data_IF_123198490397
#
_entry.id   IF_123198490397
#
_cell.length_a   1.000
_cell.length_b   1.000
_cell.length_c   1.000
_cell.angle_alpha   90.00
_cell.angle_beta   90.00
_cell.angle_gamma   90.00
#
_symmetry.space_group_name_H-M   'P 1'
#
loop_
_entity.id
_entity.type
_entity.pdbx_description
1 polymer ?
#
# COMPACT_ATOMS: atom_id res chain seq x y z
N UNK A 1 -2.11 8.78 -32.08
CA UNK A 1 -1.56 10.20 -33.22
C UNK A 1 -3.35 10.18 -33.55
N UNK A 2 -4.30 10.98 -33.12
CA UNK A 2 -5.42 11.54 -33.62
C UNK A 2 -5.45 13.00 -34.71
N UNK A 3 -6.07 12.62 -36.13
CA UNK A 3 -5.91 13.03 -37.56
C UNK A 3 -6.44 14.70 -37.28
N UNK A 4 -5.42 15.53 -37.74
CA UNK A 4 -5.86 16.63 -38.41
C UNK A 4 -6.41 16.72 -39.73
N UNK A 5 -7.28 16.42 -39.95
CA UNK A 5 -7.92 16.98 -41.50
C UNK A 5 -8.61 18.14 -41.33
N UNK A 6 -8.65 18.98 -42.13
CA UNK A 6 -8.86 20.48 -42.73
C UNK A 6 -10.52 20.59 -43.10
N UNK A 7 -11.23 21.53 -42.45
CA UNK A 7 -12.32 22.00 -43.28
C UNK A 7 -11.83 23.68 -42.69
N UNK A 8 -11.57 23.85 -44.10
CA UNK A 8 -11.85 25.79 -44.11
C UNK A 8 -13.38 26.00 -44.22
N UNK A 9 -13.97 27.11 -43.28
CA UNK A 9 -14.72 28.04 -43.25
C UNK A 9 -14.53 29.09 -42.21
N UNK A 10 -14.42 30.25 -42.78
CA UNK A 10 -14.24 31.51 -42.00
C UNK A 10 -15.14 31.96 -40.78
N UNK A 11 -15.59 30.09 -39.74
CA UNK A 11 -16.23 30.82 -38.51
C UNK A 11 -14.98 30.57 -37.11
N UNK A 12 -14.98 32.02 -36.59
CA UNK A 12 -14.18 32.08 -35.45
C UNK A 12 -15.14 31.38 -34.22
N UNK A 13 -13.99 30.28 -34.26
CA UNK A 13 -14.82 28.93 -33.75
C UNK A 13 -14.79 29.69 -31.81
N UNK A 14 -15.26 30.09 -31.63
CA UNK A 14 -15.02 30.93 -29.72
C UNK A 14 -14.37 29.58 -29.02
N UNK A 15 -13.86 29.61 -28.83
CA UNK A 15 -12.63 28.62 -27.73
C UNK A 15 -13.37 27.63 -26.82
N UNK A 16 -14.94 28.10 -26.81
CA UNK A 16 -16.04 27.47 -25.40
C UNK A 16 -16.33 26.15 -26.72
N UNK A 17 -16.50 26.10 -28.10
CA UNK A 17 -17.09 25.15 -28.72
C UNK A 17 -15.99 23.94 -28.65
N UNK A 18 -15.22 23.87 -29.10
CA UNK A 18 -13.97 22.75 -28.89
C UNK A 18 -13.36 22.27 -27.70
N UNK A 19 -13.80 22.55 -26.90
CA UNK A 19 -13.71 22.12 -25.20
C UNK A 19 -14.51 20.89 -24.44
N UNK A 20 -13.97 20.36 -23.88
CA UNK A 20 -14.05 18.96 -22.84
C UNK A 20 -15.86 20.11 -22.27
N UNK A 21 -17.01 18.88 -22.58
CA UNK A 21 -18.39 19.76 -21.41
C UNK A 21 -18.13 20.13 -19.59
N UNK A 22 -17.09 19.90 -19.38
CA UNK A 22 -17.10 19.60 -17.84
C UNK A 22 -16.37 21.47 -18.07
N UNK A 23 -15.63 21.49 -18.85
CA UNK A 23 -15.68 23.14 -18.64
C UNK A 23 -16.90 24.57 -19.14
N UNK A 24 -18.34 23.86 -19.15
CA UNK A 24 -19.60 24.21 -19.23
C UNK A 24 -20.40 24.21 -18.13
N UNK A 25 -20.34 23.25 -17.24
CA UNK A 25 -20.78 22.90 -16.38
C UNK A 25 -20.74 24.19 -14.95
N UNK A 26 -21.40 24.54 -14.32
CA UNK A 26 -21.14 25.41 -13.12
C UNK A 26 -20.51 24.70 -12.23
N UNK A 27 -19.28 24.71 -11.41
CA UNK A 27 -19.06 24.37 -10.51
C UNK A 27 -18.22 22.81 -11.01
N UNK A 28 -17.99 21.98 -12.09
CA UNK A 28 -17.65 20.85 -12.55
C UNK A 28 -16.40 20.46 -11.78
N UNK A 29 -15.91 21.53 -11.45
CA UNK A 29 -14.35 21.47 -10.80
C UNK A 29 -13.04 21.42 -11.70
N UNK A 30 -13.59 21.92 -12.96
CA UNK A 30 -12.86 21.78 -14.10
C UNK A 30 -12.86 23.72 -15.00
N UNK A 31 -11.37 24.15 -14.70
CA UNK A 31 -11.50 25.70 -15.09
C UNK A 31 -10.19 25.78 -16.19
N UNK A 32 -10.60 26.43 -16.68
CA UNK A 32 -9.50 27.44 -17.24
C UNK A 32 -9.99 28.94 -17.43
N UNK A 33 -8.36 29.46 -17.43
CA UNK A 33 -8.58 31.18 -17.39
C UNK A 33 -7.47 31.98 -18.15
N UNK A 34 -7.78 32.83 -19.34
CA UNK A 34 -6.75 33.24 -20.14
C UNK A 34 -6.50 34.73 -19.52
N UNK A 35 -5.70 35.02 -19.27
CA UNK A 35 -5.18 36.53 -18.86
C UNK A 35 -3.85 37.21 -19.98
N UNK A 36 -4.35 38.47 -20.52
CA UNK A 36 -3.65 39.24 -21.17
C UNK A 36 -2.93 40.23 -20.50
N UNK A 37 -1.67 39.80 -20.66
CA UNK A 37 -0.53 40.27 -19.16
C UNK A 37 0.11 41.74 -20.04
N UNK A 38 0.22 42.14 -21.10
CA UNK A 38 0.85 43.30 -21.72
C UNK A 38 -0.46 44.72 -22.19
N UNK A 39 -1.64 44.42 -21.38
CA UNK A 39 -2.44 45.43 -22.00
C UNK A 39 -2.43 46.22 -20.33
N UNK A 40 -2.63 47.51 -20.31
CA UNK A 40 -3.48 48.72 -19.41
C UNK A 40 -4.45 47.71 -18.49
N UNK A 41 -5.69 47.34 -19.71
CA UNK A 41 -7.16 46.75 -19.22
C UNK A 41 -6.67 45.01 -19.26
N UNK A 42 -6.49 44.26 -18.28
CA UNK A 42 -6.36 43.02 -17.99
C UNK A 42 -7.83 42.89 -18.72
N UNK A 43 -6.99 42.02 -19.84
CA UNK A 43 -8.40 41.30 -20.45
C UNK A 43 -8.31 39.82 -20.34
N UNK A 44 -9.42 39.34 -19.56
CA UNK A 44 -9.51 38.00 -19.07
C UNK A 44 -11.02 37.50 -19.67
N UNK A 45 -10.47 36.29 -20.53
CA UNK A 45 -11.39 34.67 -20.84
C UNK A 45 -11.04 33.57 -19.78
N UNK A 46 -12.37 33.52 -19.43
CA UNK A 46 -12.31 32.42 -18.62
C UNK A 46 -13.59 30.89 -19.23
N UNK A 47 -13.33 29.60 -18.40
CA UNK A 47 -14.34 28.72 -18.70
C UNK A 47 -15.82 29.20 -18.05
N UNK A 48 -17.05 29.05 -18.73
CA UNK A 48 -18.58 29.29 -18.16
C UNK A 48 -18.43 28.65 -16.61
N UNK A 49 -18.20 27.37 -16.55
CA UNK A 49 -17.77 26.37 -15.38
C UNK A 49 -16.83 27.55 -14.27
N UNK A 50 -16.07 28.43 -14.69
CA UNK A 50 -15.43 29.04 -13.46
C UNK A 50 -16.42 30.79 -13.23
N UNK A 51 -17.14 31.11 -13.83
CA UNK A 51 -17.87 32.21 -14.23
C UNK A 51 -16.93 33.17 -13.61
N UNK A 52 -17.65 34.25 -12.17
CA UNK A 52 -17.29 35.50 -12.05
C UNK A 52 -16.07 35.52 -11.02
N UNK A 53 -15.36 33.89 -10.79
CA UNK A 53 -14.22 34.02 -9.66
C UNK A 53 -12.79 34.22 -11.12
N UNK A 54 -12.14 33.86 -10.35
CA UNK A 54 -10.73 34.12 -10.52
C UNK A 54 -9.77 33.26 -10.30
N UNK A 55 -8.79 32.22 -11.24
CA UNK A 55 -8.13 31.17 -10.43
C UNK A 55 -6.35 32.22 -9.95
N UNK A 56 -5.92 31.87 -8.91
CA UNK A 56 -4.54 32.53 -8.22
C UNK A 56 -3.53 31.89 -9.38
N UNK A 57 -2.92 33.26 -9.35
CA UNK A 57 -1.24 32.87 -9.96
C UNK A 57 -0.66 32.18 -9.05
N UNK A 58 -0.04 31.38 -9.68
CA UNK A 58 0.87 29.98 -9.17
C UNK A 58 2.03 31.06 -8.75
N UNK A 59 2.44 31.96 -9.94
CA UNK A 59 3.95 32.98 -9.95
C UNK A 59 3.45 34.12 -8.60
N UNK A 60 2.28 34.18 -8.27
CA UNK A 60 1.86 34.96 -7.34
C UNK A 60 2.08 33.86 -5.56
N UNK A 61 1.79 33.11 -5.75
CA UNK A 61 2.07 32.11 -4.39
C UNK A 61 3.71 31.22 -4.61
N UNK A 62 4.64 32.19 -5.34
CA UNK A 62 5.86 31.75 -5.15
C UNK A 62 6.48 29.99 -5.89
N UNK A 63 5.58 29.48 -6.65
CA UNK A 63 5.89 28.30 -7.23
C UNK A 63 6.54 28.79 -8.50
N UNK A 64 7.83 28.26 -8.22
CA UNK A 64 9.00 28.47 -9.54
C UNK A 64 8.68 28.16 -10.86
N UNK A 65 9.01 28.58 -11.90
CA UNK A 65 8.61 28.21 -13.47
C UNK A 65 9.71 26.67 -13.38
N UNK A 66 8.90 25.69 -14.21
CA UNK A 66 9.52 24.59 -14.55
C UNK A 66 10.44 24.30 -15.88
N UNK A 67 10.89 23.58 -16.69
CA UNK A 67 10.88 23.72 -18.25
C UNK A 67 10.06 24.01 -18.97
N UNK A 68 10.34 25.03 -19.73
CA UNK A 68 9.59 25.61 -20.84
C UNK A 68 8.26 26.44 -20.33
N UNK A 69 9.10 26.98 -19.06
CA UNK A 69 8.22 28.52 -18.51
C UNK A 69 6.97 28.13 -17.82
N UNK A 70 6.25 26.83 -17.55
CA UNK A 70 5.05 26.14 -17.12
C UNK A 70 5.42 26.33 -15.51
N UNK A 71 4.37 26.84 -14.41
CA UNK A 71 4.43 26.42 -13.49
C UNK A 71 3.07 25.51 -12.96
N UNK A 72 3.27 24.30 -12.44
CA UNK A 72 1.84 23.70 -11.41
C UNK A 72 1.99 23.66 -10.03
N UNK A 73 0.80 23.47 -8.98
CA UNK A 73 0.69 23.85 -8.01
C UNK A 73 -0.50 23.60 -7.91
N UNK A 74 -0.83 24.06 -6.53
CA UNK A 74 -2.31 23.85 -6.03
C UNK A 74 -2.87 24.99 -5.67
N UNK A 75 -4.17 25.80 -6.22
CA UNK A 75 -4.73 27.04 -5.67
C UNK A 75 -6.01 26.41 -4.86
N UNK A 76 -6.62 27.88 -4.77
CA UNK A 76 -7.88 27.50 -3.79
C UNK A 76 -9.08 27.66 -5.33
N UNK A 77 -10.08 26.91 -5.40
CA UNK A 77 -11.21 27.34 -6.43
C UNK A 77 -12.33 28.22 -5.42
N UNK A 78 -12.97 28.63 -6.68
CA UNK A 78 -14.37 29.58 -6.68
C UNK A 78 -15.38 28.87 -5.16
N UNK A 79 -15.77 27.64 -5.23
CA UNK A 79 -15.87 27.04 -3.89
C UNK A 79 -15.03 26.81 -2.97
N UNK A 80 -14.09 27.18 -2.64
CA UNK A 80 -13.02 26.79 -1.76
C UNK A 80 -12.64 25.59 -1.82
N UNK A 81 -12.36 24.74 -2.65
CA UNK A 81 -11.71 23.36 -2.83
C UNK A 81 -10.62 23.27 -3.48
N UNK A 82 -9.58 22.59 -3.02
CA UNK A 82 -8.32 22.25 -3.05
C UNK A 82 -7.96 21.95 -4.88
N UNK A 83 -7.64 23.11 -5.78
CA UNK A 83 -7.73 22.83 -6.91
C UNK A 83 -6.02 22.43 -7.43
N UNK A 84 -5.94 21.25 -8.23
CA UNK A 84 -4.43 21.50 -8.98
C UNK A 84 -4.44 22.67 -10.42
N UNK A 85 -3.56 23.56 -10.06
CA UNK A 85 -3.71 24.41 -11.41
C UNK A 85 -2.15 24.24 -12.25
N UNK A 86 -2.26 24.20 -13.37
CA UNK A 86 -1.32 24.38 -14.23
C UNK A 86 -1.30 25.84 -15.08
N UNK A 87 -0.43 26.36 -15.34
CA UNK A 87 -0.18 27.77 -15.82
C UNK A 87 1.21 28.19 -16.72
N UNK A 88 0.75 28.68 -17.51
CA UNK A 88 1.70 28.68 -18.81
C UNK A 88 2.29 30.68 -19.25
N UNK A 89 2.95 30.90 -19.33
CA UNK A 89 3.01 32.36 -20.04
C UNK A 89 3.51 32.21 -21.15
N UNK A 90 2.77 32.46 -22.35
CA UNK A 90 2.93 32.42 -24.00
C UNK A 90 3.07 33.56 -24.83
N UNK A 91 4.32 33.98 -25.06
CA UNK A 91 4.21 35.08 -26.02
C UNK A 91 4.04 34.62 -27.42
N UNK A 92 2.77 35.83 -27.58
CA UNK A 92 2.44 35.50 -29.10
C UNK A 92 2.54 36.25 -30.13
N UNK A 93 3.53 36.60 -30.34
CA UNK A 93 4.76 37.81 -31.47
C UNK A 93 3.87 38.62 -31.55
N UNK A 94 2.99 39.37 -32.01
CA UNK A 94 2.08 40.48 -32.05
C UNK A 94 0.80 41.15 -31.33
N UNK A 95 0.35 39.29 -31.33
CA UNK A 95 -0.88 39.41 -30.18
C UNK A 95 -0.39 39.54 -28.90
N UNK A 96 0.83 39.55 -28.20
CA UNK A 96 0.47 39.57 -26.71
C UNK A 96 1.11 38.74 -26.02
N UNK A 97 1.42 39.16 -24.39
CA UNK A 97 1.86 37.81 -23.52
C UNK A 97 0.28 37.30 -22.92
N UNK A 98 0.47 36.30 -22.84
CA UNK A 98 -0.78 35.50 -22.22
C UNK A 98 -0.48 34.19 -20.94
N UNK A 99 -1.03 34.88 -19.98
CA UNK A 99 -1.10 34.01 -19.23
C UNK A 99 -2.15 32.47 -19.16
N UNK A 100 -2.10 31.44 -19.95
CA UNK A 100 -3.00 30.69 -19.65
C UNK A 100 -2.47 29.58 -18.33
N UNK A 101 -4.40 29.39 -17.61
CA UNK A 101 -4.01 28.99 -16.73
C UNK A 101 -5.10 27.93 -17.03
N UNK A 102 -5.00 26.31 -16.52
CA UNK A 102 -6.21 24.94 -16.23
C UNK A 102 -5.77 24.59 -15.13
N UNK A 103 -7.18 24.03 -14.20
CA UNK A 103 -7.53 23.66 -13.07
C UNK A 103 -8.20 22.71 -13.05
N UNK A 104 -8.03 21.39 -12.24
CA UNK A 104 -8.79 20.56 -12.15
C UNK A 104 -9.13 20.74 -10.41
N UNK A 105 -9.62 19.93 -10.15
CA UNK A 105 -10.65 19.16 -8.55
C UNK A 105 -9.90 18.22 -8.21
N UNK A 106 -9.33 17.55 -7.70
CA UNK A 106 -8.59 16.62 -6.99
C UNK A 106 -9.35 15.13 -6.22
N UNK A 107 -10.24 15.65 -5.43
CA UNK A 107 -11.51 15.24 -4.59
C UNK A 107 -11.60 13.77 -5.27
N UNK A 108 -12.29 13.68 -6.10
CA UNK A 108 -12.77 12.73 -6.82
C UNK A 108 -11.88 11.46 -6.98
N UNK A 109 -10.75 12.13 -7.64
CA UNK A 109 -9.39 11.25 -7.82
C UNK A 109 -8.94 10.68 -6.71
N UNK A 110 -8.74 11.48 -5.21
CA UNK A 110 -7.82 11.42 -3.69
C UNK A 110 -9.28 10.11 -3.09
N UNK A 111 -10.43 10.67 -3.57
CA UNK A 111 -11.33 9.53 -2.88
C UNK A 111 -10.88 8.28 -3.28
N UNK A 112 -10.72 7.98 -4.79
CA UNK A 112 -10.48 6.50 -5.71
C UNK A 112 -9.18 6.39 -5.34
N UNK A 113 -8.26 7.06 -5.08
CA UNK A 113 -6.94 6.18 -4.50
C UNK A 113 -7.00 5.77 -2.98
N UNK A 114 -7.55 6.84 -2.11
CA UNK A 114 -7.97 6.22 -0.63
C UNK A 114 -8.56 4.87 -1.00
N UNK A 115 -9.76 5.00 -1.51
CA UNK A 115 -10.66 3.14 -2.01
C UNK A 115 -9.99 2.62 -2.41
N UNK A 116 -9.09 2.37 -3.34
CA UNK A 116 -7.85 1.40 -3.80
C UNK A 116 -6.81 0.76 -2.85
N UNK A 117 -6.26 2.09 -1.67
CA UNK A 117 -5.41 1.67 -0.86
C UNK A 117 -6.07 0.90 0.04
N UNK A 118 -7.20 1.45 0.67
CA UNK A 118 -7.82 0.41 1.75
C UNK A 118 -8.11 -0.63 1.00
N UNK A 119 -8.79 -1.17 -0.07
CA UNK A 119 -8.74 -2.13 -0.52
C UNK A 119 -7.43 -3.31 -0.91
N UNK A 120 -6.36 -2.41 -1.31
CA UNK A 120 -5.30 -3.36 -1.44
C UNK A 120 -4.62 -3.28 -0.04
N UNK A 121 -4.44 -2.78 0.94
CA UNK A 121 -4.49 -3.17 2.75
C UNK A 121 -5.20 -4.29 3.05
N UNK A 122 -6.48 -4.06 2.70
CA UNK A 122 -7.46 -5.23 3.05
C UNK A 122 -7.13 -6.77 2.71
N UNK A 123 -6.63 -6.75 1.79
CA UNK A 123 -6.12 -7.99 0.69
C UNK A 123 -4.60 -8.37 1.03
N UNK A 124 -3.78 -7.35 1.48
CA UNK A 124 -2.42 -7.91 1.99
C UNK A 124 -2.79 -8.48 3.42
N UNK A 125 -3.38 -7.53 4.04
CA UNK A 125 -3.70 -8.14 5.79
C UNK A 125 -4.41 -9.50 5.35
N UNK A 126 -5.98 -9.56 4.95
CA UNK A 126 -6.06 -11.03 4.30
C UNK A 126 -5.13 -11.91 4.08
N UNK A 127 -3.88 -11.74 2.99
CA UNK A 127 -3.41 -12.25 2.52
C UNK A 127 -1.99 -12.76 3.80
N UNK A 128 -1.13 -11.60 5.13
CA UNK A 128 -0.38 -11.90 5.65
C UNK A 128 -1.23 -12.61 6.54
N UNK A 129 -2.42 -12.75 7.13
CA UNK A 129 -3.42 -13.25 8.24
C UNK A 129 -3.19 -14.95 7.52
N UNK A 130 -3.57 -15.16 6.51
CA UNK A 130 -3.85 -16.47 6.10
C UNK A 130 -2.43 -17.06 6.02
N UNK A 131 -1.37 -16.58 5.36
CA UNK A 131 0.22 -16.77 5.48
C UNK A 131 0.37 -17.32 7.02
N UNK A 132 0.18 -16.63 8.20
CA UNK A 132 0.61 -16.30 9.52
C UNK A 132 -0.28 -17.85 9.85
N UNK A 133 -2.02 -17.95 9.60
CA UNK A 133 -2.47 -19.23 10.01
C UNK A 133 -1.87 -20.21 9.61
N UNK A 134 -1.16 -20.49 8.43
CA UNK A 134 -0.48 -21.51 7.80
C UNK A 134 0.34 -21.77 8.22
N UNK A 135 1.57 -20.74 8.45
CA UNK A 135 2.43 -21.48 9.03
C UNK A 135 2.65 -22.03 10.96
N UNK A 136 1.60 -21.53 11.29
CA UNK A 136 1.62 -21.41 12.54
C UNK A 136 0.83 -22.71 12.50
N UNK A 137 0.15 -22.89 12.07
CA UNK A 137 -0.53 -24.41 11.83
C UNK A 137 0.55 -25.47 11.37
N UNK A 138 1.43 -25.37 10.23
CA UNK A 138 2.25 -26.06 9.97
C UNK A 138 3.57 -26.47 11.27
N UNK A 139 3.68 -25.44 11.49
CA UNK A 139 4.82 -25.02 12.64
C UNK A 139 4.10 -25.73 14.10
N UNK A 140 3.07 -25.55 14.41
CA UNK A 140 2.28 -26.56 15.55
C UNK A 140 1.93 -27.72 15.15
N UNK A 141 1.66 -28.36 14.26
CA UNK A 141 1.86 -30.20 13.56
C UNK A 141 3.19 -30.53 13.38
N UNK A 142 3.67 -29.82 12.97
CA UNK A 142 5.24 -30.63 13.02
C UNK A 142 6.18 -30.89 14.33
N UNK A 143 5.84 -29.86 14.96
CA UNK A 143 6.39 -30.35 16.46
C UNK A 143 5.49 -30.85 17.43
N UNK A 144 4.54 -31.04 16.99
CA UNK A 144 3.47 -31.80 17.70
C UNK A 144 4.18 -33.04 18.58
N UNK A 145 5.34 -34.02 17.50
CA UNK A 145 5.57 -35.17 18.10
C UNK A 145 6.76 -34.87 18.81
N UNK A 146 7.39 -34.01 18.90
CA UNK A 146 8.53 -33.67 19.74
C UNK A 146 8.03 -33.25 20.83
N UNK A 147 7.24 -32.53 20.80
CA UNK A 147 6.44 -32.36 22.29
C UNK A 147 5.65 -33.48 23.28
N UNK A 148 5.47 -34.52 22.18
CA UNK A 148 5.26 -35.53 23.23
C UNK A 148 6.08 -36.76 23.44
N UNK A 149 7.10 -36.19 22.96
CA UNK A 149 8.29 -37.37 22.89
C UNK A 149 9.03 -36.52 24.20
N UNK A 150 9.45 -35.19 24.58
CA UNK A 150 9.29 -34.16 25.51
C UNK A 150 8.70 -35.24 27.02
N UNK A 151 7.13 -34.61 26.54
CA UNK A 151 6.46 -35.14 27.61
C UNK A 151 6.10 -36.53 28.40
N UNK A 152 6.82 -37.55 27.15
CA UNK A 152 7.10 -39.31 28.05
C UNK A 152 8.68 -38.71 28.69
N UNK A 153 9.36 -38.61 28.21
CA UNK A 153 10.68 -38.34 29.01
C UNK A 153 10.33 -37.89 30.10
N UNK A 154 9.60 -37.00 30.38
CA UNK A 154 9.11 -36.22 31.23
C UNK A 154 8.66 -37.15 32.46
N UNK A 155 7.74 -38.22 31.98
CA UNK A 155 7.05 -39.45 32.96
C UNK A 155 7.47 -39.93 33.38
N UNK A 156 9.11 -40.53 32.26
CA UNK A 156 10.19 -41.24 33.45
C UNK A 156 10.53 -41.50 34.02
N UNK A 157 11.13 -39.75 33.81
CA UNK A 157 12.19 -39.14 34.95
C UNK A 157 11.02 -38.84 36.44
N UNK A 158 9.60 -38.94 36.17
CA UNK A 158 9.22 -38.92 37.28
C UNK A 158 8.61 -40.10 38.30
N UNK A 159 9.11 -41.23 37.18
CA UNK A 159 8.51 -42.54 37.58
C UNK A 159 7.31 -43.19 37.03
N UNK A 160 6.79 -42.18 36.15
CA UNK A 160 5.47 -42.42 35.88
C UNK A 160 4.90 -43.11 34.69
N UNK A 161 6.30 -43.67 34.44
CA UNK A 161 6.26 -44.34 32.86
C UNK A 161 7.47 -44.89 33.00
N UNK A 162 7.55 -46.36 32.51
CA UNK A 162 8.81 -47.14 32.09
C UNK A 162 9.67 -47.03 31.34
N UNK A 163 8.98 -46.50 29.72
CA UNK A 163 9.41 -46.29 28.93
C UNK A 163 8.65 -45.59 27.81
N UNK A 164 9.48 -45.14 26.50
CA UNK A 164 8.88 -44.17 25.87
C UNK A 164 7.92 -44.92 25.07
N UNK A 165 6.93 -45.00 25.00
CA UNK A 165 5.93 -45.43 24.07
C UNK A 165 4.74 -44.81 23.25
N UNK A 166 4.29 -45.51 22.08
CA UNK A 166 3.33 -44.89 21.12
C UNK A 166 4.04 -44.54 19.74
N UNK A 167 3.72 -44.44 18.79
CA UNK A 167 4.19 -44.00 17.07
C UNK A 167 4.86 -42.69 16.92
N UNK A 168 6.06 -42.36 16.41
CA UNK A 168 6.60 -41.43 16.13
C UNK A 168 6.81 -41.44 14.88
N UNK A 169 6.83 -40.64 14.16
CA UNK A 169 7.43 -40.64 12.22
C UNK A 169 8.93 -40.77 12.46
N UNK A 170 9.31 -40.92 11.56
CA UNK A 170 10.45 -41.85 10.78
C UNK A 170 11.87 -41.16 11.47
N UNK A 171 11.49 -39.74 11.29
CA UNK A 171 12.50 -39.06 11.82
C UNK A 171 12.83 -38.90 13.36
N UNK A 172 12.00 -39.38 14.04
CA UNK A 172 11.94 -38.98 15.69
C UNK A 172 12.00 -40.52 16.12
N UNK A 173 11.62 -41.56 15.31
CA UNK A 173 11.69 -42.98 16.16
C UNK A 173 12.56 -43.51 16.71
N UNK A 174 13.83 -43.21 15.49
CA UNK A 174 15.37 -43.84 15.91
C UNK A 174 15.79 -42.98 17.54
N UNK A 175 15.25 -42.05 17.36
CA UNK A 175 15.77 -41.07 18.91
C UNK A 175 15.16 -41.71 20.37
N UNK A 176 13.43 -41.73 19.95
CA UNK A 176 12.77 -42.66 20.95
C UNK A 176 13.52 -44.00 21.24
N UNK A 177 13.61 -44.34 20.60
CA UNK A 177 14.43 -46.20 20.58
C UNK A 177 16.09 -46.30 21.74
N UNK A 178 16.80 -45.12 20.78
CA UNK A 178 18.23 -44.93 21.72
C UNK A 178 17.71 -44.73 23.17
N UNK A 179 17.41 -43.55 23.24
CA UNK A 179 16.31 -43.12 24.44
C UNK A 179 15.87 -44.23 25.47
N UNK A 180 14.98 -44.81 25.08
CA UNK A 180 14.89 -46.82 25.51
C UNK A 180 15.93 -47.14 25.79
N UNK A 181 17.02 -47.59 25.30
CA UNK A 181 17.71 -47.97 25.52
C UNK A 181 18.79 -47.82 26.51
N UNK A 182 19.22 -46.58 26.23
CA UNK A 182 19.69 -45.79 27.65
C UNK A 182 19.08 -45.72 28.75
N UNK A 183 18.25 -45.71 28.83
CA UNK A 183 17.11 -45.95 29.79
C UNK A 183 16.90 -47.37 30.68
N UNK A 184 16.70 -48.40 30.20
CA UNK A 184 17.38 -49.75 30.19
C UNK A 184 18.55 -50.26 30.61
N UNK A 185 19.47 -49.51 30.02
CA UNK A 185 21.09 -50.01 30.82
C UNK A 185 21.26 -49.25 32.04
N UNK A 186 20.68 -47.86 32.24
CA UNK A 186 20.87 -47.27 33.23
C UNK A 186 19.62 -47.95 34.35
N UNK A 187 18.96 -48.73 34.26
CA UNK A 187 18.05 -49.17 35.37
C UNK A 187 19.04 -50.90 35.72
N UNK A 188 19.12 -51.56 34.36
CA UNK A 188 20.11 -52.72 35.24
C UNK A 188 21.15 -52.21 35.77
N UNK A 189 21.84 -50.98 35.78
CA UNK A 189 23.08 -50.72 36.68
C UNK A 189 22.58 -50.41 38.02
N UNK A 190 21.30 -49.71 38.10
CA UNK A 190 20.68 -49.41 39.26
C UNK A 190 20.20 -51.11 40.21
N UNK A 191 20.08 -51.58 39.42
CA UNK A 191 19.36 -52.71 39.77
C UNK A 191 19.93 -53.41 40.43
N UNK A 192 21.04 -53.57 39.69
CA UNK A 192 22.50 -54.53 40.12
C UNK A 192 23.37 -53.48 41.43
N UNK A 193 23.46 -52.83 41.26
CA UNK A 193 23.95 -51.52 42.71
C UNK A 193 22.88 -52.17 44.14
N UNK A 194 21.64 -52.02 43.97
CA UNK A 194 20.44 -52.03 44.91
C UNK A 194 20.43 -53.97 45.72
N UNK A 195 20.93 -54.81 44.57
CA UNK A 195 21.27 -56.01 44.61
C UNK A 195 22.48 -56.15 45.71
N UNK A 196 23.66 -55.34 45.43
CA UNK A 196 24.77 -55.90 45.75
C UNK A 196 24.85 -55.43 47.41
N UNK A 197 24.29 -54.06 47.56
CA UNK A 197 24.05 -53.31 49.07
C UNK A 197 23.19 -54.04 49.85
N UNK A 198 22.38 -54.76 49.18
CA UNK A 198 21.23 -55.55 49.83
C UNK A 198 22.09 -56.46 50.35
N UNK A 199 22.89 -57.62 49.38
CA UNK A 199 24.10 -58.24 49.91
C UNK A 199 24.71 -57.88 51.02
N UNK A 200 25.08 -56.56 51.00
CA UNK A 200 26.28 -55.75 52.31
C UNK A 200 25.64 -55.54 53.63
N UNK A 201 24.08 -55.93 53.50
CA UNK A 201 23.59 -55.55 55.27
C UNK A 201 22.87 -56.81 55.71
N UNK A 202 23.25 -58.01 54.61
CA UNK A 202 23.03 -59.54 55.63
C UNK A 202 23.81 -60.35 56.06
N UNK A 203 25.33 -59.74 55.76
CA UNK A 203 26.91 -60.42 56.30
C UNK A 203 26.87 -59.66 57.55
#
# INVERSE_FOLDING_TARGET
>A
VADVASSGDDQRTDPGELGDPQFDLVQSGWYWQITRLDSEKPQIRASRSLFAARLPKLAESGVPAGLGGARAGYGAGPDGRALRIVERQISVGDAGLYLIQVAATTEDLEAQINRFEVSLAVAFVLLAAGLLATTAFQVAFGLRPLRRLESAVADIRRGAADRIEGDYPSEIAPLADELNLLVSANREVVERARTQVGNLAHA
#
